data_IF_860266514321
#
_entry.id   IF_860266514321
#
_cell.length_a   1.000
_cell.length_b   1.000
_cell.length_c   1.000
_cell.angle_alpha   90.00
_cell.angle_beta   90.00
_cell.angle_gamma   90.00
#
_symmetry.space_group_name_H-M   'P 1'
#
loop_
_entity.id
_entity.type
_entity.pdbx_description
1 polymer ?
#
# COMPACT_ATOMS: atom_id res chain seq x y z
N UNK A 1 15.47 -12.81 0.41
CA UNK A 1 14.64 -12.65 1.75
C UNK A 1 13.86 -11.68 2.05
N UNK A 2 12.64 -11.32 2.81
CA UNK A 2 12.01 -10.47 3.10
C UNK A 2 13.54 -9.63 4.03
N UNK A 3 13.39 -8.30 4.22
CA UNK A 3 13.88 -7.44 4.95
C UNK A 3 12.93 -7.53 6.54
N UNK A 4 13.39 -8.01 7.58
CA UNK A 4 13.04 -7.59 8.47
C UNK A 4 12.23 -6.28 9.17
N UNK A 5 10.72 -6.63 9.51
CA UNK A 5 9.81 -5.40 10.01
C UNK A 5 10.88 -5.17 11.33
N UNK A 6 10.59 -3.08 11.05
CA UNK A 6 11.46 -2.30 11.95
C UNK A 6 10.15 -1.82 12.77
N UNK A 7 10.51 -1.82 14.32
CA UNK A 7 9.51 -1.09 14.91
C UNK A 7 10.36 0.45 15.06
N UNK A 8 9.68 1.61 15.06
CA UNK A 8 10.83 2.73 14.77
C UNK A 8 10.08 3.28 16.69
N UNK A 9 10.83 3.95 17.36
CA UNK A 9 9.88 4.95 18.38
C UNK A 9 10.81 6.09 18.48
N UNK A 10 9.77 7.12 18.79
CA UNK A 10 10.28 8.43 19.12
C UNK A 10 9.86 8.77 20.21
N UNK A 11 10.95 9.48 21.26
CA UNK A 11 10.89 9.92 22.39
C UNK A 11 11.56 11.69 22.34
N UNK A 12 10.07 12.46 23.22
CA UNK A 12 10.36 13.80 23.09
C UNK A 12 10.75 14.19 24.72
N UNK A 13 11.60 14.99 24.69
CA UNK A 13 11.85 15.80 26.21
C UNK A 13 10.73 17.46 26.27
N UNK A 14 10.94 17.78 27.91
CA UNK A 14 10.12 19.12 27.88
C UNK A 14 10.77 20.22 26.82
N UNK A 15 11.77 20.11 26.66
CA UNK A 15 12.08 21.14 25.42
C UNK A 15 11.98 21.00 23.65
N UNK A 16 11.04 19.78 23.97
CA UNK A 16 10.82 18.98 22.14
C UNK A 16 11.80 18.87 21.39
N UNK A 17 13.08 18.41 22.33
CA UNK A 17 14.12 17.64 21.75
C UNK A 17 14.24 16.56 21.39
N UNK A 18 14.10 15.41 20.65
CA UNK A 18 13.75 14.28 19.48
C UNK A 18 14.77 13.29 19.49
N UNK A 19 14.35 12.33 20.06
CA UNK A 19 15.59 10.99 20.01
C UNK A 19 14.73 9.39 19.08
N UNK A 20 15.45 8.81 18.26
CA UNK A 20 14.69 8.09 17.77
C UNK A 20 15.66 6.73 17.83
N UNK A 21 14.88 5.38 18.16
CA UNK A 21 15.99 4.12 17.73
C UNK A 21 15.07 3.13 17.23
N UNK A 22 15.03 2.34 16.81
CA UNK A 22 14.39 1.15 16.20
C UNK A 22 15.16 0.10 16.42
N UNK A 23 14.39 -1.08 16.18
CA UNK A 23 14.71 -2.80 16.52
C UNK A 23 13.70 -3.40 15.29
N UNK A 24 15.01 -4.58 14.70
CA UNK A 24 13.91 -5.47 14.34
C UNK A 24 13.18 -6.52 15.21
N UNK A 25 12.20 -6.88 14.35
CA UNK A 25 11.99 -7.82 15.30
C UNK A 25 11.28 -9.28 14.24
N UNK A 26 11.16 -10.76 15.09
CA UNK A 26 11.58 -11.70 14.14
C UNK A 26 10.04 -11.51 12.97
N UNK A 27 10.92 -12.14 11.89
CA UNK A 27 9.89 -12.33 10.72
C UNK A 27 8.47 -13.54 10.65
N UNK A 28 8.40 -14.08 11.97
CA UNK A 28 7.10 -14.79 11.76
C UNK A 28 6.32 -14.39 13.13
N UNK A 29 5.87 -13.79 13.28
CA UNK A 29 4.66 -13.11 13.76
C UNK A 29 3.96 -13.10 12.98
N UNK A 30 2.73 -12.92 13.40
CA UNK A 30 1.11 -12.23 12.92
C UNK A 30 0.96 -11.05 12.89
N UNK A 31 0.68 -10.60 12.33
CA UNK A 31 -0.05 -8.93 12.06
C UNK A 31 -0.64 -9.00 13.19
N UNK A 32 -1.78 -9.45 14.46
CA UNK A 32 -2.24 -9.02 15.61
C UNK A 32 -0.97 -9.26 16.70
N UNK A 33 0.12 -10.18 16.62
CA UNK A 33 1.31 -10.88 17.22
C UNK A 33 1.98 -8.66 17.20
N UNK A 34 2.51 -8.40 16.03
CA UNK A 34 2.63 -7.39 16.21
C UNK A 34 2.63 -6.40 17.01
N UNK A 35 1.26 -6.02 16.81
CA UNK A 35 0.64 -4.83 17.51
C UNK A 35 0.65 -4.92 19.33
N UNK A 36 0.83 -6.48 19.60
CA UNK A 36 1.44 -6.57 21.37
C UNK A 36 2.37 -6.36 21.38
N UNK A 37 3.05 -6.78 20.65
CA UNK A 37 4.80 -7.19 20.88
C UNK A 37 4.81 -5.46 20.93
N UNK A 38 4.53 -4.31 20.26
CA UNK A 38 4.45 -3.07 20.07
C UNK A 38 3.69 -2.53 21.54
N UNK A 39 3.05 -2.77 21.87
CA UNK A 39 2.12 -2.39 23.10
C UNK A 39 2.91 -2.87 24.56
N UNK A 40 3.63 -3.65 24.65
CA UNK A 40 4.85 -4.17 25.52
C UNK A 40 5.78 -3.43 25.68
N UNK A 41 6.45 -2.94 24.08
CA UNK A 41 7.76 -2.70 23.77
C UNK A 41 7.50 -1.10 24.01
N UNK A 42 6.44 -0.11 24.31
CA UNK A 42 6.04 0.81 23.83
C UNK A 42 5.67 1.05 25.91
N UNK A 43 5.35 0.38 26.22
CA UNK A 43 4.92 -0.02 28.23
C UNK A 43 6.24 -0.04 28.38
N UNK A 44 7.49 -0.54 28.00
CA UNK A 44 8.38 -1.10 28.94
C UNK A 44 9.49 0.39 28.37
N UNK A 45 9.41 0.89 27.35
CA UNK A 45 10.17 2.15 26.58
C UNK A 45 9.63 3.15 28.46
N UNK A 46 8.51 3.47 27.83
CA UNK A 46 7.68 4.34 28.94
C UNK A 46 8.02 4.29 30.58
N UNK A 47 8.02 2.86 30.94
CA UNK A 47 8.28 2.74 32.26
C UNK A 47 10.11 3.21 32.58
N UNK A 48 10.92 3.00 31.69
CA UNK A 48 12.55 3.65 31.41
C UNK A 48 12.51 4.94 31.53
N UNK A 49 11.87 5.56 30.83
CA UNK A 49 12.33 7.16 30.63
C UNK A 49 11.41 8.17 30.88
N UNK A 50 11.72 8.98 31.34
CA UNK A 50 10.81 9.92 31.79
C UNK A 50 10.82 11.34 30.65
N UNK A 51 10.24 10.71 29.71
CA UNK A 51 9.88 11.79 28.31
C UNK A 51 8.51 11.23 27.93
N UNK A 52 7.95 11.81 26.84
CA UNK A 52 6.38 11.82 26.36
C UNK A 52 7.05 11.11 24.97
N UNK A 53 6.33 9.64 25.17
CA UNK A 53 6.44 9.19 23.62
C UNK A 53 5.34 9.50 22.79
N UNK A 54 5.97 10.60 21.72
CA UNK A 54 5.19 11.17 20.84
C UNK A 54 4.70 10.44 19.55
N UNK A 55 5.47 9.08 19.09
CA UNK A 55 5.02 8.15 18.13
C UNK A 55 5.72 6.87 18.33
N UNK A 56 5.18 6.04 17.69
CA UNK A 56 6.20 4.97 17.52
C UNK A 56 5.40 4.29 16.16
N UNK A 57 5.88 3.79 15.00
CA UNK A 57 5.66 3.12 13.85
C UNK A 57 6.25 1.79 13.55
N UNK A 58 5.47 1.23 12.53
CA UNK A 58 6.27 -0.08 12.21
C UNK A 58 6.12 -0.19 10.76
N UNK A 59 7.48 -0.46 10.08
CA UNK A 59 7.25 -0.61 8.14
C UNK A 59 7.57 -1.88 8.01
N UNK A 60 6.26 -2.65 7.27
CA UNK A 60 6.56 -4.13 6.80
C UNK A 60 7.72 -4.27 5.25
N UNK A 61 8.11 -4.13 5.38
CA UNK A 61 9.07 -4.18 3.80
C UNK A 61 8.54 -5.48 2.92
N UNK A 62 8.02 -5.27 1.63
CA UNK A 62 8.00 -6.93 1.23
C UNK A 62 8.41 -6.63 -0.15
N UNK A 63 9.26 -7.89 0.06
CA UNK A 63 10.16 -8.46 -1.03
C UNK A 63 9.10 -8.91 -2.24
N UNK A 64 9.12 -8.53 -3.18
CA UNK A 64 8.35 -9.07 -4.38
C UNK A 64 9.35 -9.79 -5.36
N UNK A 65 10.57 -10.13 -5.42
CA UNK A 65 12.20 -10.71 -6.46
C UNK A 65 10.83 -12.42 -6.51
N UNK A 66 10.58 -12.95 -5.60
CA UNK A 66 10.10 -14.02 -5.93
C UNK A 66 8.76 -14.51 -6.81
N UNK A 67 8.29 -13.54 -7.37
CA UNK A 67 7.09 -13.23 -8.07
C UNK A 67 7.43 -13.44 -9.22
N UNK A 68 7.14 -14.59 -9.77
CA UNK A 68 6.98 -14.70 -11.61
C UNK A 68 6.24 -13.72 -11.93
N UNK A 69 7.07 -13.38 -12.91
CA UNK A 69 6.34 -12.05 -13.65
C UNK A 69 7.39 -10.69 -13.25
N UNK A 70 7.51 -10.18 -12.69
CA UNK A 70 7.89 -9.07 -12.21
C UNK A 70 9.28 -8.89 -13.04
N UNK A 71 9.71 -9.46 -14.41
CA UNK A 71 10.29 -8.86 -15.11
C UNK A 71 10.07 -7.63 -15.84
N UNK A 72 11.43 -6.83 -16.06
CA UNK A 72 11.28 -5.68 -17.16
C UNK A 72 10.59 -5.48 -18.34
N UNK A 73 9.44 -5.35 -18.73
CA UNK A 73 9.17 -5.54 -19.86
C UNK A 73 9.96 -4.81 -21.11
N UNK A 74 10.72 -5.21 -21.95
CA UNK A 74 11.23 -4.87 -23.36
C UNK A 74 10.68 -3.76 -23.69
N UNK A 75 9.10 -2.95 -23.25
CA UNK A 75 8.79 -1.46 -24.13
C UNK A 75 8.07 -1.05 -22.82
N UNK A 76 8.45 -1.53 -21.50
CA UNK A 76 8.16 -0.77 -20.11
C UNK A 76 8.28 0.33 -20.16
N UNK A 77 7.25 1.63 -19.91
CA UNK A 77 7.27 3.24 -19.96
C UNK A 77 6.33 3.50 -19.06
N UNK A 78 6.90 4.18 -18.03
CA UNK A 78 6.82 5.08 -16.57
C UNK A 78 5.45 5.64 -17.42
N UNK A 79 5.38 6.31 -18.88
CA UNK A 79 5.18 7.73 -18.88
C UNK A 79 3.57 7.47 -19.39
N UNK A 80 2.81 6.23 -18.95
CA UNK A 80 1.42 5.54 -19.62
C UNK A 80 1.31 5.50 -17.93
N UNK A 81 -0.27 5.77 -17.74
CA UNK A 81 -0.91 5.50 -16.66
C UNK A 81 -2.31 4.56 -16.58
N UNK A 82 -2.59 3.98 -15.89
CA UNK A 82 -3.74 3.38 -15.27
C UNK A 82 -4.15 4.17 -14.23
N UNK A 83 -5.53 5.20 -14.95
CA UNK A 83 -6.34 5.76 -13.88
C UNK A 83 -7.40 5.16 -13.56
N UNK A 84 -8.19 4.79 -12.45
CA UNK A 84 -8.82 3.84 -11.53
C UNK A 84 -9.47 4.73 -11.01
N UNK A 85 -10.52 5.26 -10.92
CA UNK A 85 -11.79 5.93 -9.86
C UNK A 85 -12.57 5.14 -9.45
N UNK A 86 -12.63 4.74 -8.27
CA UNK A 86 -13.78 3.96 -7.47
C UNK A 86 -14.44 4.90 -6.26
N UNK A 87 -15.84 3.89 -5.80
CA UNK A 87 -16.58 4.85 -4.97
C UNK A 87 -16.81 3.81 -3.92
N UNK A 88 -17.02 4.78 -2.60
CA UNK A 88 -17.46 4.09 -1.77
C UNK A 88 -18.87 3.77 -1.43
N UNK A 89 -19.33 3.34 -0.26
CA UNK A 89 -20.62 2.67 -0.26
C UNK A 89 -21.60 4.10 -0.16
N UNK A 90 -20.45 5.30 0.33
CA UNK A 90 -21.35 7.09 0.93
C UNK A 90 -20.83 7.62 -0.14
N UNK A 91 -20.85 6.99 -1.40
CA UNK A 91 -20.57 7.58 -2.43
C UNK A 91 -19.03 8.63 -2.67
N UNK A 92 -17.93 8.58 -1.94
CA UNK A 92 -16.83 9.08 -1.73
C UNK A 92 -16.07 8.71 -2.77
N UNK A 93 -15.13 9.34 -3.46
CA UNK A 93 -14.30 9.10 -4.66
C UNK A 93 -12.85 8.53 -3.84
N UNK A 94 -12.42 7.63 -4.59
CA UNK A 94 -11.00 7.26 -4.42
C UNK A 94 -10.25 7.09 -5.85
N UNK A 95 -9.28 7.72 -5.95
CA UNK A 95 -8.65 7.45 -7.41
C UNK A 95 -7.33 7.03 -6.92
N UNK A 96 -6.61 5.75 -8.14
CA UNK A 96 -5.60 5.34 -7.73
C UNK A 96 -4.64 5.12 -8.72
N UNK A 97 -3.92 5.54 -9.33
CA UNK A 97 -3.02 6.03 -10.37
C UNK A 97 -1.73 4.71 -10.17
N UNK A 98 -1.89 4.06 -11.39
CA UNK A 98 -0.72 2.28 -11.70
C UNK A 98 -0.08 3.11 -12.93
N UNK A 99 1.23 3.57 -12.72
CA UNK A 99 2.62 3.93 -13.88
C UNK A 99 2.83 2.77 -14.46
N UNK A 100 3.35 2.63 -15.60
CA UNK A 100 3.48 1.88 -15.83
C UNK A 100 2.66 0.85 -16.67
N UNK A 101 1.46 0.96 -16.89
CA UNK A 101 0.62 -0.06 -17.78
C UNK A 101 1.01 -1.23 -19.13
N UNK A 102 0.50 -1.71 -18.98
CA UNK A 102 1.02 -2.15 -20.46
C UNK A 102 -0.24 -2.14 -21.63
N UNK A 103 0.55 -1.55 -22.60
CA UNK A 103 -0.54 -1.37 -24.03
C UNK A 103 -1.42 -2.16 -24.18
N UNK A 104 -1.51 -3.43 -23.93
CA UNK A 104 -2.13 -4.62 -24.08
C UNK A 104 -4.01 -4.26 -23.69
N UNK A 105 -3.64 -3.81 -22.28
CA UNK A 105 -4.83 -3.81 -21.48
C UNK A 105 -5.95 -2.81 -21.63
N UNK A 106 -5.46 -2.10 -22.50
CA UNK A 106 -6.72 -1.35 -23.26
C UNK A 106 -7.20 -1.40 -24.19
N UNK A 107 -8.95 -1.15 -24.26
CA UNK A 107 -9.62 -1.70 -25.46
C UNK A 107 -8.97 -1.12 -27.11
N UNK A 108 -8.90 -1.98 -27.67
CA UNK A 108 -8.08 -1.08 -28.97
C UNK A 108 -8.59 -0.10 -29.39
N UNK A 109 -8.03 1.03 -29.99
CA UNK A 109 -8.51 2.36 -30.17
C UNK A 109 -9.09 2.74 -29.45
N UNK A 110 -9.19 3.09 -28.26
CA UNK A 110 -10.34 3.53 -26.77
C UNK A 110 -8.48 3.73 -26.19
N UNK A 111 -9.27 5.31 -25.35
CA UNK A 111 -8.21 5.30 -23.94
C UNK A 111 -8.77 4.61 -22.80
N UNK A 112 -10.07 3.51 -22.86
CA UNK A 112 -10.09 2.68 -21.38
C UNK A 112 -9.54 1.67 -21.66
N UNK A 113 -9.43 0.90 -19.95
CA UNK A 113 -8.80 0.00 -20.29
C UNK A 113 -9.98 -0.95 -20.20
N UNK A 114 -9.65 -2.52 -20.72
CA UNK A 114 -10.00 -3.78 -20.90
C UNK A 114 -10.60 -4.23 -19.45
N UNK A 115 -11.75 -4.16 -19.32
CA UNK A 115 -12.34 -4.76 -18.01
C UNK A 115 -12.36 -6.12 -17.98
N UNK A 116 -12.28 -6.62 -19.23
CA UNK A 116 -12.35 -8.13 -19.58
C UNK A 116 -11.08 -8.89 -19.27
N UNK A 117 -10.32 -8.06 -19.35
CA UNK A 117 -8.77 -8.25 -19.22
C UNK A 117 -8.09 -9.02 -17.96
N UNK A 118 -7.80 -10.23 -17.50
CA UNK A 118 -7.57 -10.76 -16.48
C UNK A 118 -7.38 -10.00 -15.50
N UNK A 119 -5.89 -9.78 -16.10
CA UNK A 119 -5.26 -8.65 -14.83
C UNK A 119 -5.81 -7.37 -14.44
N UNK A 120 -6.39 -6.78 -15.39
CA UNK A 120 -7.22 -5.62 -14.97
C UNK A 120 -8.38 -6.13 -14.12
N UNK A 121 -8.85 -7.18 -14.42
CA UNK A 121 -10.15 -7.63 -13.44
C UNK A 121 -10.17 -8.00 -12.41
N UNK A 122 -8.83 -8.75 -12.40
CA UNK A 122 -8.40 -9.15 -10.93
C UNK A 122 -8.02 -8.11 -9.97
N UNK A 123 -7.31 -7.19 -10.24
CA UNK A 123 -7.18 -6.35 -9.74
C UNK A 123 -8.41 -5.24 -9.47
N UNK A 124 -9.61 -4.53 -10.41
CA UNK A 124 -10.56 -4.24 -9.91
C UNK A 124 -11.29 -5.15 -9.08
N UNK A 125 -10.97 -6.34 -9.14
CA UNK A 125 -11.84 -7.54 -7.95
C UNK A 125 -10.88 -7.61 -6.67
N UNK A 126 -9.95 -7.13 -6.58
CA UNK A 126 -8.85 -7.10 -4.93
C UNK A 126 -9.27 -5.87 -4.56
N UNK A 127 -9.34 -4.91 -5.31
CA UNK A 127 -10.05 -3.52 -4.90
C UNK A 127 -11.41 -3.53 -4.05
N UNK A 128 -12.29 -4.09 -4.72
CA UNK A 128 -13.94 -4.00 -4.64
C UNK A 128 -14.02 -5.28 -3.39
N UNK A 129 -13.37 -6.45 -3.61
CA UNK A 129 -13.84 -7.43 -2.90
C UNK A 129 -12.55 -8.01 -1.94
N UNK A 130 -11.65 -7.47 -1.20
CA UNK A 130 -10.45 -8.07 -1.24
C UNK A 130 -9.58 -9.03 -1.55
N UNK A 131 -8.79 -9.08 -0.43
CA UNK A 131 -8.17 -10.85 -0.49
C UNK A 131 -8.13 -11.61 0.48
N UNK A 132 -8.73 -12.77 -0.06
CA UNK A 132 -8.81 -13.70 0.98
C UNK A 132 -7.42 -14.31 1.24
N UNK A 133 -7.60 -14.45 3.26
CA UNK A 133 -6.13 -14.81 3.76
C UNK A 133 -6.77 -15.93 4.30
N UNK A 134 -5.78 -16.65 5.15
CA UNK A 134 -6.05 -17.67 6.23
C UNK A 134 -6.72 -17.06 7.60
N UNK A 135 -6.26 -15.74 7.34
CA UNK A 135 -6.41 -14.88 8.92
C UNK A 135 -7.91 -14.23 9.00
N UNK A 136 -8.56 -14.10 7.66
CA UNK A 136 -9.86 -13.48 7.27
C UNK A 136 -9.36 -12.71 5.88
N UNK A 137 -10.17 -12.11 5.39
CA UNK A 137 -10.56 -11.27 3.92
C UNK A 137 -10.21 -9.93 4.48
N UNK A 138 -8.69 -9.43 3.87
CA UNK A 138 -8.59 -8.04 3.61
C UNK A 138 -8.90 -7.38 2.86
N UNK A 139 -9.55 -6.36 3.22
CA UNK A 139 -10.60 -5.20 1.70
C UNK A 139 -9.98 -4.23 2.07
N UNK A 140 -9.52 -3.47 1.03
CA UNK A 140 -9.24 -2.12 0.96
C UNK A 140 -10.48 -1.36 1.22
N UNK A 141 -9.81 -0.12 2.04
CA UNK A 141 -10.57 1.04 2.04
C UNK A 141 -10.38 2.30 1.95
N UNK A 142 -11.29 3.23 2.03
CA UNK A 142 -11.01 4.54 1.91
C UNK A 142 -10.32 5.30 3.21
N UNK A 143 -9.85 6.51 3.35
CA UNK A 143 -9.29 6.93 4.71
C UNK A 143 -10.34 7.18 5.98
N UNK A 144 -11.50 6.96 5.78
CA UNK A 144 -12.57 6.49 6.78
C UNK A 144 -12.85 5.45 7.44
N UNK A 145 -11.94 4.54 6.99
CA UNK A 145 -12.19 3.17 6.88
C UNK A 145 -13.88 2.99 6.30
N UNK A 146 -14.21 3.27 4.82
CA UNK A 146 -15.20 3.00 4.48
C UNK A 146 -15.08 1.97 3.23
N UNK A 147 -15.90 1.02 2.98
CA UNK A 147 -15.66 -0.32 2.09
C UNK A 147 -16.03 0.46 0.61
N UNK A 148 -14.96 0.57 -0.29
CA UNK A 148 -15.43 0.40 -1.86
C UNK A 148 -15.70 -0.58 -2.37
N UNK A 149 -17.26 -0.06 -3.01
CA UNK A 149 -18.05 -1.07 -3.47
C UNK A 149 -18.04 -0.48 -5.44
N UNK A 150 -18.09 0.04 -5.84
CA UNK A 150 -18.07 0.75 -7.09
C UNK A 150 -16.72 0.81 -7.81
N UNK A 151 -16.57 0.12 -9.13
CA UNK A 151 -15.96 1.23 -10.42
C UNK A 151 -16.70 1.98 -10.78
N UNK A 152 -16.33 3.34 -11.19
CA UNK A 152 -16.62 4.71 -11.63
C UNK A 152 -16.24 4.87 -12.90
N UNK A 153 -14.80 4.76 -12.68
CA UNK A 153 -13.56 4.57 -14.10
C UNK A 153 -12.52 3.72 -14.17
N UNK A 154 -11.82 3.41 -14.75
CA UNK A 154 -10.89 3.08 -15.59
C UNK A 154 -10.15 3.27 -17.16
N UNK A 155 -9.47 4.12 -17.34
CA UNK A 155 -8.71 4.48 -18.27
C UNK A 155 -7.26 5.30 -18.61
N UNK A 156 -6.71 5.51 -19.43
CA UNK A 156 -5.02 6.00 -19.59
C UNK A 156 -5.65 7.43 -19.02
N UNK A 157 -4.73 7.80 -18.60
CA UNK A 157 -4.36 9.14 -18.05
C UNK A 157 -2.26 9.47 -18.26
N UNK A 158 -2.50 10.10 -19.29
CA UNK A 158 -1.00 10.38 -19.50
C UNK A 158 -0.16 11.88 -18.47
N UNK A 159 0.64 11.53 -17.87
CA UNK A 159 1.50 12.96 -17.05
C UNK A 159 1.68 13.95 -18.75
N UNK A 160 1.30 14.87 -17.87
CA UNK A 160 2.15 16.09 -18.78
C UNK A 160 3.42 16.45 -18.68
N UNK A 161 4.15 15.66 -17.41
CA UNK A 161 5.63 15.90 -17.34
C UNK A 161 6.28 14.34 -17.68
N UNK A 162 7.13 14.82 -19.23
CA UNK A 162 7.91 14.00 -19.43
C UNK A 162 9.01 14.65 -20.22
N UNK A 163 10.71 14.96 -20.05
CA UNK A 163 11.11 15.56 -20.75
C UNK A 163 11.69 14.31 -21.16
N UNK A 164 11.27 14.41 -22.28
CA UNK A 164 12.09 13.15 -23.58
C UNK A 164 13.60 13.24 -22.99
N UNK A 165 14.14 12.30 -22.66
CA UNK A 165 15.44 12.12 -22.88
C UNK A 165 15.86 11.18 -23.56
#
# INVERSE_FOLDING_TARGET
>A
MAKAPVIDIQIADESNSKAQFGSSVIDALTIPQYQEAFDVYALLVNNIINGILEKASMTFPISVAGLVGNVLGPNSDVEEIGHFAFATADNRKVEINIPGIDLDTFILGSDDLDQADPDVAAFIAIILNGVSTPGGTIIPTDVAELDVDNLRKARKQTRPTGTRG
#
